data_IF_668809737990
#
_entry.id   IF_668809737990
#
_cell.length_a   1.000
_cell.length_b   1.000
_cell.length_c   1.000
_cell.angle_alpha   90.00
_cell.angle_beta   90.00
_cell.angle_gamma   90.00
#
_symmetry.space_group_name_H-M   'P 1'
#
loop_
_entity.id
_entity.type
_entity.pdbx_description
1 polymer ?
#
# COMPACT_ATOMS: atom_id res chain seq x y z
N UNK A 1 24.36 1.62 10.46
CA UNK A 1 22.71 1.89 9.13
C UNK A 1 21.75 2.30 10.36
N UNK A 2 20.75 2.91 10.34
CA UNK A 2 19.77 3.97 10.53
C UNK A 2 18.70 3.01 10.81
N UNK A 3 18.25 1.82 11.69
CA UNK A 3 17.17 1.15 11.90
C UNK A 3 15.59 2.06 11.18
N UNK A 4 15.20 0.93 11.15
CA UNK A 4 13.74 2.14 10.38
C UNK A 4 12.75 2.37 11.45
N UNK A 5 12.13 3.35 11.06
CA UNK A 5 11.30 4.04 11.62
C UNK A 5 10.12 3.50 11.86
N UNK A 6 9.35 3.80 13.07
CA UNK A 6 7.88 3.27 12.90
C UNK A 6 6.93 3.26 12.03
N UNK A 7 7.28 4.40 11.40
CA UNK A 7 6.29 4.86 10.27
C UNK A 7 6.47 3.74 8.74
N UNK A 8 8.47 4.08 8.48
CA UNK A 8 8.60 3.00 7.47
C UNK A 8 8.11 1.47 8.04
N UNK A 9 8.15 1.00 9.40
CA UNK A 9 7.40 -0.47 9.40
C UNK A 9 6.25 -0.23 9.16
N UNK A 10 5.36 0.67 9.54
CA UNK A 10 4.00 0.91 9.78
C UNK A 10 3.58 0.98 8.12
N UNK A 11 4.51 1.85 6.80
CA UNK A 11 4.11 1.99 5.44
C UNK A 11 4.75 0.58 4.89
N UNK A 12 5.52 -0.06 5.60
CA UNK A 12 5.73 -1.38 4.80
C UNK A 12 4.83 -2.33 4.85
N UNK A 13 4.13 -2.57 6.29
CA UNK A 13 2.84 -3.41 6.59
C UNK A 13 1.88 -3.12 5.59
N UNK A 14 1.36 -1.78 5.31
CA UNK A 14 0.19 -1.39 4.85
C UNK A 14 0.56 -1.66 3.35
N UNK A 15 1.84 -1.38 2.79
CA UNK A 15 1.91 -2.10 1.36
C UNK A 15 1.84 -3.24 1.28
N UNK A 16 2.06 -4.03 1.90
CA UNK A 16 2.15 -5.56 1.86
C UNK A 16 1.08 -5.92 1.67
N UNK A 17 -0.06 -5.59 2.84
CA UNK A 17 -1.38 -5.68 3.25
C UNK A 17 -2.36 -5.39 1.73
N UNK A 18 -2.39 -4.26 1.39
CA UNK A 18 -2.59 -3.86 -0.06
C UNK A 18 -2.80 -4.71 -1.28
N UNK A 19 -0.73 -5.28 -1.21
CA UNK A 19 -0.81 -6.05 -2.53
C UNK A 19 -1.44 -7.64 -2.22
N UNK A 20 -1.53 -7.99 -1.43
CA UNK A 20 -2.58 -9.34 -1.07
C UNK A 20 -3.91 -8.55 -1.16
N UNK A 21 -4.59 -7.71 -0.64
CA UNK A 21 -5.70 -7.32 -0.93
C UNK A 21 -6.19 -7.25 -2.23
N UNK A 22 -5.07 -6.69 -3.13
CA UNK A 22 -5.46 -6.39 -4.54
C UNK A 22 -5.10 -7.99 -5.49
N UNK A 23 -5.18 -9.00 -5.08
CA UNK A 23 -5.09 -10.45 -5.24
C UNK A 23 -6.09 -10.14 -5.90
N UNK A 24 -6.55 -10.85 -7.58
CA UNK A 24 -7.51 -10.72 -8.21
C UNK A 24 -8.45 -12.43 -8.01
N UNK A 25 -7.67 -13.53 -7.30
CA UNK A 25 -7.62 -14.69 -7.09
C UNK A 25 -9.16 -14.15 -5.84
N UNK A 26 -8.97 -13.68 -4.53
CA UNK A 26 -9.99 -12.87 -3.62
C UNK A 26 -11.02 -12.56 -3.86
N UNK A 27 -11.23 -11.90 -4.99
CA UNK A 27 -12.67 -11.21 -5.20
C UNK A 27 -13.00 -11.72 -6.47
N UNK A 28 -13.16 -13.01 -7.08
CA UNK A 28 -13.69 -14.02 -7.88
C UNK A 28 -14.59 -13.18 -8.67
N UNK A 29 -14.37 -12.98 -9.84
CA UNK A 29 -15.30 -12.24 -11.20
C UNK A 29 -16.01 -12.59 -10.80
N UNK A 30 -17.24 -11.44 -10.43
CA UNK A 30 -17.90 -10.53 -10.96
C UNK A 30 -18.42 -9.61 -12.15
N UNK A 31 -18.49 -9.87 -13.11
CA UNK A 31 -18.96 -8.95 -13.95
C UNK A 31 -20.08 -8.48 -14.15
N UNK A 32 -19.87 -7.18 -14.39
CA UNK A 32 -21.16 -6.63 -14.38
C UNK A 32 -21.49 -5.49 -12.97
N UNK A 33 -21.47 -3.81 -13.65
CA UNK A 33 -22.06 -3.33 -12.43
C UNK A 33 -20.65 -2.91 -10.60
N UNK A 34 -20.97 -1.09 -11.25
CA UNK A 34 -20.20 -0.65 -10.12
C UNK A 34 -20.51 -0.79 -9.03
N UNK A 35 -19.85 -1.50 -8.30
CA UNK A 35 -20.17 -2.69 -7.01
C UNK A 35 -19.04 -2.69 -6.23
N UNK A 36 -19.43 -2.54 -4.75
CA UNK A 36 -19.28 -2.56 -3.67
C UNK A 36 -17.27 -2.83 -3.75
N UNK A 37 -17.19 -3.99 -4.57
CA UNK A 37 -15.76 -4.35 -5.05
C UNK A 37 -14.95 -3.45 -5.59
N UNK A 38 -15.83 -2.69 -6.45
CA UNK A 38 -14.15 -1.43 -7.29
C UNK A 38 -14.43 -0.30 -6.16
N UNK A 39 -15.12 -0.14 -5.17
CA UNK A 39 -14.94 0.91 -4.32
C UNK A 39 -13.97 0.48 -3.25
N UNK A 40 -13.84 -0.71 -2.58
CA UNK A 40 -12.67 -2.51 -2.01
C UNK A 40 -11.46 -2.34 -2.93
N UNK A 41 -11.50 -1.92 -3.96
CA UNK A 41 -10.58 -2.16 -4.67
C UNK A 41 -9.81 -0.64 -5.23
N UNK A 42 -10.46 0.65 -5.26
CA UNK A 42 -9.84 1.43 -4.98
C UNK A 42 -9.28 2.12 -3.90
N UNK A 43 -10.19 1.59 -2.77
CA UNK A 43 -9.58 1.84 -1.58
C UNK A 43 -8.48 1.40 -0.96
N UNK A 44 -8.00 -0.06 -1.24
CA UNK A 44 -6.93 -0.40 -1.33
C UNK A 44 -5.54 0.09 -2.30
N UNK A 45 -5.59 0.21 -3.37
CA UNK A 45 -5.28 1.36 -4.64
C UNK A 45 -4.75 2.20 -3.70
N UNK A 46 -5.53 3.05 -3.12
CA UNK A 46 -5.20 4.70 -2.57
C UNK A 46 -4.72 3.95 -1.57
N UNK A 47 -4.53 3.23 -0.18
CA UNK A 47 -3.36 2.72 0.60
C UNK A 47 -2.34 2.15 -0.26
N UNK A 48 -2.63 1.57 -1.50
CA UNK A 48 -0.75 1.10 -1.97
C UNK A 48 -0.17 1.97 -2.52
N UNK A 49 -0.72 3.30 -2.64
CA UNK A 49 -0.15 4.47 -3.67
C UNK A 49 0.87 5.44 -2.00
N UNK A 50 -0.53 5.38 -1.30
CA UNK A 50 0.01 6.36 0.05
C UNK A 50 1.40 5.73 1.04
N UNK A 51 1.29 4.40 0.87
CA UNK A 51 1.93 3.00 1.57
C UNK A 51 3.67 3.54 0.59
N UNK A 52 3.62 3.38 -0.82
CA UNK A 52 4.60 3.64 -1.56
C UNK A 52 5.25 5.45 -1.11
N UNK A 53 4.38 6.16 -1.47
CA UNK A 53 4.55 7.49 -1.15
C UNK A 53 5.51 7.67 0.36
N UNK A 54 5.31 7.65 0.75
CA UNK A 54 5.51 7.37 2.24
C UNK A 54 7.14 6.73 2.35
N UNK A 55 7.14 5.29 2.05
CA UNK A 55 8.60 5.03 2.38
C UNK A 55 9.88 5.26 1.50
N UNK A 56 9.03 5.91 0.75
CA UNK A 56 10.08 7.16 -0.50
C UNK A 56 10.27 7.76 0.19
N UNK A 57 9.72 8.48 0.94
CA UNK A 57 9.97 9.77 1.47
C UNK A 57 10.93 9.28 2.76
N UNK A 58 10.69 8.25 3.31
CA UNK A 58 11.61 8.07 4.60
C UNK A 58 13.06 7.39 3.71
N UNK A 59 12.89 6.77 2.93
CA UNK A 59 14.55 6.70 2.34
C UNK A 59 14.73 8.56 1.86
N UNK A 60 14.82 8.86 1.66
CA UNK A 60 14.91 10.53 1.11
C UNK A 60 15.51 11.04 2.18
N UNK A 61 14.25 10.92 3.49
CA UNK A 61 14.97 11.58 5.00
C UNK A 61 16.34 10.91 5.01
N UNK A 62 16.34 9.75 5.47
CA UNK A 62 17.75 8.66 5.62
C UNK A 62 18.77 9.23 4.48
N UNK A 63 18.86 9.27 3.46
CA UNK A 63 19.82 9.97 2.02
C UNK A 63 20.53 11.16 2.64
N UNK A 64 18.92 12.08 3.28
CA UNK A 64 19.93 13.29 3.57
C UNK A 64 19.94 13.48 4.97
N UNK A 65 20.10 12.81 5.86
CA UNK A 65 20.74 12.69 7.22
C UNK A 65 21.86 11.86 6.93
N UNK A 66 22.20 11.16 6.18
CA UNK A 66 23.41 10.43 5.81
C UNK A 66 24.99 11.35 5.29
#
# INVERSE_FOLDING_TARGET
MARPTDTERGARIAYEEAVLSLHPDLFGYINGDDGPLDQINAMWWGIYHAAIDQLAECKALREARA
#
